data_IF_813603604676
#
_entry.id   IF_813603604676
#
_cell.length_a   1.000
_cell.length_b   1.000
_cell.length_c   1.000
_cell.angle_alpha   90.00
_cell.angle_beta   90.00
_cell.angle_gamma   90.00
#
_symmetry.space_group_name_H-M   'P 1'
#
loop_
_entity.id
_entity.type
_entity.pdbx_description
1 polymer ?
#
# COMPACT_ATOMS: atom_id res chain seq x y z
N UNK A 1 7.02 43.50 21.32
CA UNK A 1 5.65 43.01 20.48
C UNK A 1 6.03 41.26 20.26
N UNK A 2 7.15 40.62 20.80
CA UNK A 2 7.23 39.49 20.86
C UNK A 2 7.83 38.76 21.95
N UNK A 3 6.65 38.13 22.90
CA UNK A 3 7.10 37.09 23.96
C UNK A 3 5.70 36.70 24.50
N UNK A 4 4.63 36.40 23.33
CA UNK A 4 3.56 35.63 23.96
C UNK A 4 3.76 34.03 23.50
N UNK A 5 5.02 33.43 23.13
CA UNK A 5 4.95 32.18 22.90
C UNK A 5 4.51 31.46 24.23
N UNK A 6 2.92 31.28 24.59
CA UNK A 6 2.51 30.28 25.29
C UNK A 6 3.10 28.34 25.25
N UNK A 7 3.69 28.61 26.52
CA UNK A 7 4.61 27.20 26.58
C UNK A 7 3.12 26.01 26.22
N UNK A 8 3.64 25.33 24.67
CA UNK A 8 2.48 24.53 24.63
C UNK A 8 2.54 23.60 25.67
N UNK A 9 1.17 23.79 25.78
CA UNK A 9 0.55 22.63 27.19
C UNK A 9 0.45 21.10 26.14
N UNK A 10 0.45 20.17 27.69
CA UNK A 10 0.70 18.81 27.29
C UNK A 10 -0.45 17.95 26.29
N UNK A 11 -1.35 18.93 26.54
CA UNK A 11 -2.99 18.57 25.94
C UNK A 11 -2.68 18.91 24.06
N UNK A 12 -2.20 20.36 23.93
CA UNK A 12 -1.90 20.96 23.00
C UNK A 12 -1.02 20.28 21.67
N UNK A 13 -0.01 19.67 22.03
CA UNK A 13 0.94 18.74 21.83
C UNK A 13 0.17 17.23 21.02
N UNK A 14 -0.11 16.97 22.39
CA UNK A 14 -0.82 15.49 22.01
C UNK A 14 -2.01 15.85 20.55
N UNK A 15 -3.08 16.79 20.73
CA UNK A 15 -3.52 17.44 19.57
C UNK A 15 -2.50 17.35 18.36
N UNK A 16 -1.57 17.99 18.36
CA UNK A 16 -1.18 18.23 17.09
C UNK A 16 -0.14 16.84 16.49
N UNK A 17 -0.41 16.30 17.35
CA UNK A 17 0.44 14.69 16.64
C UNK A 17 -0.76 14.39 16.28
N UNK A 18 -2.08 13.72 17.02
CA UNK A 18 -2.55 13.64 16.27
C UNK A 18 -3.04 13.75 14.90
N UNK A 19 -3.56 15.43 14.92
CA UNK A 19 -3.48 16.21 13.26
C UNK A 19 -2.77 15.63 12.67
N UNK A 20 -1.20 15.88 13.02
CA UNK A 20 0.00 15.62 11.81
C UNK A 20 -0.53 13.79 11.36
N UNK A 21 -0.68 13.12 12.41
CA UNK A 21 -1.12 11.40 12.04
C UNK A 21 -1.73 11.62 11.20
N UNK A 22 -2.88 12.11 11.09
CA UNK A 22 -4.46 11.51 10.08
C UNK A 22 -4.12 12.14 8.94
N UNK A 23 -3.57 13.71 8.82
CA UNK A 23 -3.19 13.92 7.75
C UNK A 23 -2.28 13.63 6.94
N UNK A 24 -0.96 12.95 7.53
CA UNK A 24 0.07 12.14 7.53
C UNK A 24 -0.77 10.58 6.25
N UNK A 25 -1.61 10.11 7.24
CA UNK A 25 -2.31 8.77 6.95
C UNK A 25 -2.95 9.19 5.57
N UNK A 26 -3.77 10.51 5.53
CA UNK A 26 -4.25 10.49 4.15
C UNK A 26 -3.21 10.87 2.85
N UNK A 27 -2.00 11.61 3.34
CA UNK A 27 -1.15 11.49 2.34
C UNK A 27 -0.62 10.08 1.98
N UNK A 28 -0.36 9.26 2.69
CA UNK A 28 -0.27 8.12 2.51
C UNK A 28 -0.76 7.16 1.74
N UNK A 29 -2.54 7.23 2.31
CA UNK A 29 -3.61 6.81 1.36
C UNK A 29 -3.29 7.05 -0.07
N UNK A 30 -3.13 8.55 -0.48
CA UNK A 30 -3.33 8.98 -1.90
C UNK A 30 -2.07 8.67 -2.47
N UNK A 31 -1.12 8.53 -1.99
CA UNK A 31 0.11 8.05 -2.70
C UNK A 31 0.07 6.26 -2.55
N UNK A 32 -0.28 5.44 -2.22
CA UNK A 32 -0.46 4.24 -2.21
C UNK A 32 -1.51 4.29 -3.26
N UNK A 33 -2.89 4.80 -3.22
CA UNK A 33 -3.58 4.81 -4.64
C UNK A 33 -3.30 5.02 -5.84
N UNK A 34 -2.22 6.12 -6.04
CA UNK A 34 -1.96 6.68 -7.05
C UNK A 34 -0.79 5.22 -7.98
N UNK A 35 -0.18 4.61 -6.77
CA UNK A 35 0.07 3.58 -7.36
C UNK A 35 -0.42 2.06 -7.50
N UNK A 36 -1.76 2.03 -7.11
CA UNK A 36 -2.60 1.45 -7.75
C UNK A 36 -3.44 1.42 -8.57
N UNK A 37 -3.71 2.79 -9.32
CA UNK A 37 -4.19 2.88 -10.66
C UNK A 37 -3.84 3.17 -11.90
N UNK A 38 -2.52 3.26 -11.23
CA UNK A 38 -1.45 3.26 -12.42
C UNK A 38 -1.49 2.26 -13.37
N UNK A 39 -1.12 2.75 -14.85
CA UNK A 39 -1.08 1.90 -15.56
C UNK A 39 -2.97 1.02 -16.01
N UNK A 40 -3.53 1.59 -15.15
CA UNK A 40 -4.84 0.62 -15.17
C UNK A 40 -5.99 1.69 -16.32
N UNK A 41 -5.30 2.47 -16.91
CA UNK A 41 -6.18 3.48 -17.61
C UNK A 41 -5.33 4.03 -18.90
N UNK A 42 -5.57 3.68 -20.37
CA UNK A 42 -4.98 4.45 -21.27
C UNK A 42 -5.66 6.25 -21.34
N UNK A 43 -4.87 6.87 -21.69
CA UNK A 43 -5.26 8.45 -21.87
C UNK A 43 -4.90 8.29 -23.77
N UNK A 44 -5.91 9.00 -23.98
CA UNK A 44 -6.18 9.59 -25.35
C UNK A 44 -5.11 10.40 -25.53
N UNK A 45 -4.42 10.52 -26.68
CA UNK A 45 -3.50 11.61 -26.90
C UNK A 45 -2.40 11.13 -28.47
N UNK A 46 -1.94 12.33 -28.84
CA UNK A 46 -1.29 11.92 -29.71
C UNK A 46 0.45 11.88 -29.56
N UNK A 47 0.80 10.53 -28.81
CA UNK A 47 0.71 9.48 -28.88
C UNK A 47 -0.56 9.03 -27.52
N UNK A 48 -1.32 7.63 -28.04
CA UNK A 48 -2.19 7.52 -26.65
C UNK A 48 -0.67 6.73 -25.52
N UNK A 49 -0.97 6.85 -24.79
CA UNK A 49 0.00 6.04 -23.39
C UNK A 49 -0.75 5.65 -22.69
N UNK A 50 -0.21 4.83 -21.77
CA UNK A 50 -0.87 4.47 -20.07
C UNK A 50 -0.51 5.47 -18.86
N UNK A 51 -1.59 5.75 -18.54
CA UNK A 51 -1.60 6.77 -17.26
C UNK A 51 -0.41 6.25 -16.23
N UNK A 52 0.26 7.47 -15.90
CA UNK A 52 1.45 7.02 -15.42
C UNK A 52 2.29 5.93 -15.47
N UNK A 53 2.56 6.08 -16.93
CA UNK A 53 3.94 5.01 -17.38
C UNK A 53 5.21 5.28 -16.39
N UNK A 54 5.37 6.39 -15.97
CA UNK A 54 6.49 5.97 -14.99
C UNK A 54 6.70 5.25 -13.95
N UNK A 55 5.35 4.86 -13.45
CA UNK A 55 4.53 4.12 -12.22
C UNK A 55 4.68 2.79 -12.49
N UNK A 56 5.13 2.31 -13.70
CA UNK A 56 5.32 1.12 -13.70
C UNK A 56 7.09 0.62 -12.65
N UNK A 57 6.95 -0.77 -12.79
CA UNK A 57 7.54 -1.37 -11.58
C UNK A 57 8.47 -1.67 -12.51
N UNK A 58 8.30 -2.47 -13.32
CA UNK A 58 9.56 -3.15 -14.31
C UNK A 58 8.45 -3.03 -15.54
N UNK A 59 9.85 -2.49 -16.47
CA UNK A 59 9.55 -1.76 -18.15
C UNK A 59 10.99 -2.83 -18.55
N UNK A 60 10.08 -3.10 -20.15
CA UNK A 60 11.33 -4.15 -20.65
C UNK A 60 10.55 -3.90 -22.01
N UNK A 61 11.12 -4.34 -23.05
CA UNK A 61 10.81 -4.08 -24.35
C UNK A 61 10.63 -5.69 -24.56
N UNK A 62 9.71 -5.98 -25.69
CA UNK A 62 9.66 -7.10 -26.58
C UNK A 62 8.73 -7.42 -27.86
N UNK A 63 8.51 -8.68 -27.95
CA UNK A 63 7.44 -8.87 -28.90
C UNK A 63 7.65 -8.72 -30.69
N UNK A 64 8.02 -7.60 -31.11
CA UNK A 64 8.35 -7.44 -32.43
C UNK A 64 9.63 -6.93 -32.22
N UNK A 65 10.86 -7.87 -33.12
CA UNK A 65 12.16 -7.38 -33.20
C UNK A 65 12.00 -5.92 -34.53
N UNK A 66 12.60 -4.97 -34.52
CA UNK A 66 12.62 -4.22 -35.64
C UNK A 66 13.40 -4.80 -36.74
N UNK A 67 13.45 -4.32 -37.81
CA UNK A 67 13.96 -4.78 -39.19
C UNK A 67 15.68 -5.31 -39.28
N UNK A 68 16.33 -4.58 -38.32
CA UNK A 68 17.78 -4.17 -38.31
C UNK A 68 17.82 -5.33 -37.37
N UNK A 69 17.12 -6.09 -36.58
CA UNK A 69 16.60 -6.79 -35.24
C UNK A 69 17.32 -6.42 -34.02
N UNK A 70 17.98 -5.50 -33.81
CA UNK A 70 19.03 -4.59 -32.75
C UNK A 70 17.75 -4.38 -31.64
N UNK A 71 16.86 -3.93 -31.52
CA UNK A 71 15.53 -3.95 -30.44
C UNK A 71 14.12 -4.04 -30.97
N UNK A 72 13.73 -4.55 -29.81
CA UNK A 72 12.23 -4.85 -30.02
C UNK A 72 11.15 -3.22 -29.99
N UNK A 73 10.08 -3.73 -31.09
CA UNK A 73 9.20 -2.27 -30.89
C UNK A 73 7.85 -1.98 -29.83
N UNK A 74 7.92 -3.18 -29.23
CA UNK A 74 6.80 -3.42 -28.31
C UNK A 74 7.59 -2.99 -26.78
N UNK A 75 6.84 -1.92 -25.77
CA UNK A 75 7.26 -1.25 -24.83
C UNK A 75 6.07 -1.83 -23.81
N UNK A 76 6.86 -2.77 -22.97
CA UNK A 76 5.65 -3.57 -21.95
C UNK A 76 6.40 -2.93 -20.50
N UNK A 77 4.98 -2.95 -20.15
CA UNK A 77 5.01 -2.08 -18.55
C UNK A 77 3.95 -3.28 -17.52
N UNK A 78 4.81 -3.76 -16.42
CA UNK A 78 4.23 -3.68 -15.07
C UNK A 78 3.73 -2.96 -14.39
N UNK A 79 2.74 -2.81 -14.08
CA UNK A 79 2.38 -2.46 -12.67
C UNK A 79 1.69 -3.40 -11.60
N UNK A 80 1.40 -2.38 -10.72
CA UNK A 80 0.91 -2.93 -9.27
C UNK A 80 0.06 -3.99 -9.68
N UNK A 81 -0.89 -3.07 -10.14
CA UNK A 81 -2.45 -3.81 -10.57
C UNK A 81 -2.65 -3.91 -11.95
N UNK A 82 -1.63 -3.86 -13.43
CA UNK A 82 -1.97 -4.39 -13.88
C UNK A 82 -0.99 -4.66 -15.22
N UNK A 83 -1.07 -4.81 -16.20
CA UNK A 83 0.00 -5.13 -17.46
C UNK A 83 -0.56 -4.84 -18.81
N UNK A 84 0.50 -3.46 -19.17
CA UNK A 84 0.01 -2.91 -20.66
C UNK A 84 1.18 -2.75 -21.12
N UNK A 85 1.08 -2.33 -22.48
CA UNK A 85 2.14 -2.31 -23.57
C UNK A 85 2.05 -0.89 -24.14
N UNK A 86 3.17 -0.66 -25.25
CA UNK A 86 2.98 0.18 -26.25
C UNK A 86 3.79 0.23 -27.13
N UNK A 87 3.06 0.11 -28.46
CA UNK A 87 3.62 0.42 -29.73
C UNK A 87 3.69 1.43 -30.42
N UNK A 88 4.69 2.25 -30.41
CA UNK A 88 4.58 4.18 -30.95
C UNK A 88 4.78 3.83 -32.18
N UNK A 89 5.05 3.00 -32.86
CA UNK A 89 5.73 2.99 -34.13
C UNK A 89 4.62 2.04 -34.65
N UNK A 90 3.41 1.68 -34.30
CA UNK A 90 2.77 0.59 -34.86
C UNK A 90 1.96 1.10 -36.45
N UNK A 91 2.27 0.10 -37.48
CA UNK A 91 1.37 0.88 -39.00
C UNK A 91 -0.80 1.48 -38.35
N UNK A 92 -0.77 1.84 -39.49
CA UNK A 92 -1.86 2.82 -39.40
C UNK A 92 -3.44 0.98 -39.02
N UNK A 93 -4.41 1.01 -38.29
CA UNK A 93 -5.03 0.23 -37.91
C UNK A 93 -4.84 -0.97 -37.15
N UNK A 94 -3.56 -1.27 -36.53
CA UNK A 94 -3.07 -1.67 -35.49
C UNK A 94 -3.11 -0.39 -33.97
N UNK A 95 -3.25 -1.15 -32.60
CA UNK A 95 -3.55 -0.97 -32.03
C UNK A 95 -1.53 -0.26 -31.23
N UNK A 96 -1.76 0.64 -30.58
CA UNK A 96 -0.91 1.61 -30.40
C UNK A 96 -0.25 1.22 -29.01
N UNK A 97 -1.07 1.18 -28.42
CA UNK A 97 -1.27 0.72 -26.62
C UNK A 97 -2.45 -0.26 -26.32
N UNK A 98 -2.28 -0.68 -25.21
CA UNK A 98 -2.92 -1.96 -24.63
C UNK A 98 -2.91 -2.27 -22.99
N UNK A 99 -3.87 -2.93 -22.45
CA UNK A 99 -3.80 -3.10 -20.87
C UNK A 99 -4.57 -4.33 -21.71
N UNK A 100 -3.53 -5.29 -21.00
CA UNK A 100 -3.62 -6.99 -21.10
C UNK A 100 -4.64 -7.72 -20.03
N UNK A 101 -4.05 -7.14 -18.47
CA UNK A 101 -4.77 -7.67 -17.41
C UNK A 101 -4.89 -6.17 -16.45
N UNK A 102 -5.96 -6.61 -15.57
CA UNK A 102 -6.03 -5.28 -14.54
C UNK A 102 -6.84 -6.36 -13.45
N UNK A 103 -6.30 -5.65 -12.40
CA UNK A 103 -7.15 -5.81 -10.99
C UNK A 103 -6.08 -7.41 -10.31
N UNK A 104 -7.07 -8.17 -10.03
CA UNK A 104 -7.00 -9.55 -9.51
C UNK A 104 -6.13 -10.35 -10.62
N UNK A 105 -5.19 -10.58 -10.52
CA UNK A 105 -4.60 -11.81 -11.40
C UNK A 105 -4.34 -13.20 -10.86
N UNK A 106 -5.22 -13.73 -10.21
CA UNK A 106 -5.14 -15.24 -9.97
C UNK A 106 -4.69 -15.92 -11.08
N UNK A 107 -4.88 -15.67 -11.86
CA UNK A 107 -4.87 -16.89 -13.23
C UNK A 107 -3.97 -16.41 -14.57
N UNK A 108 -3.62 -15.13 -14.31
CA UNK A 108 -2.70 -14.15 -15.73
C UNK A 108 -1.62 -14.35 -15.20
N UNK A 109 -0.95 -15.76 -15.75
CA UNK A 109 0.85 -15.32 -16.18
C UNK A 109 0.95 -14.59 -17.20
N UNK A 110 2.61 -13.96 -17.34
CA UNK A 110 2.61 -12.87 -17.80
C UNK A 110 2.78 -13.38 -19.40
N UNK A 111 3.24 -14.95 -19.88
CA UNK A 111 2.59 -15.39 -20.96
C UNK A 111 1.76 -15.55 -21.72
N UNK A 112 0.15 -15.68 -20.32
CA UNK A 112 -0.88 -15.50 -21.30
C UNK A 112 -1.29 -13.80 -21.75
N UNK A 113 -0.69 -12.58 -20.89
CA UNK A 113 -1.02 -11.27 -21.66
C UNK A 113 0.39 -11.29 -22.36
N UNK A 114 1.73 -11.78 -22.48
CA UNK A 114 2.39 -11.63 -23.90
C UNK A 114 1.54 -12.47 -24.96
N UNK A 115 1.37 -13.62 -24.81
CA UNK A 115 0.25 -14.50 -26.06
C UNK A 115 -1.08 -13.42 -26.43
N UNK A 116 -1.40 -12.64 -25.70
CA UNK A 116 -3.00 -11.81 -25.83
C UNK A 116 -2.31 -10.49 -26.59
N UNK A 117 -0.93 -9.77 -26.18
CA UNK A 117 0.11 -8.83 -27.23
C UNK A 117 -0.56 -9.55 -28.80
N UNK A 118 0.91 -10.19 -28.27
CA UNK A 118 0.67 -10.53 -29.62
C UNK A 118 -0.59 -11.24 -31.02
N UNK A 119 -1.35 -11.23 -30.28
CA UNK A 119 -2.88 -11.92 -30.86
C UNK A 119 -3.58 -10.48 -31.47
N UNK A 120 -3.41 -9.25 -30.14
CA UNK A 120 -4.11 -8.03 -30.67
C UNK A 120 -2.62 -7.45 -31.52
N UNK A 121 -1.61 -7.43 -31.85
CA UNK A 121 -0.59 -6.80 -32.80
C UNK A 121 -1.17 -7.97 -33.95
N UNK A 122 -1.71 -8.85 -33.92
CA UNK A 122 -2.04 -9.54 -35.24
C UNK A 122 -1.13 -10.67 -36.05
N UNK A 123 0.11 -10.85 -34.85
CA UNK A 123 1.22 -11.77 -35.26
C UNK A 123 0.57 -12.88 -35.61
N UNK A 124 1.60 -13.46 -37.10
CA UNK A 124 1.26 -14.90 -37.48
C UNK A 124 1.01 -15.90 -35.90
N UNK A 125 0.25 -17.11 -35.39
CA UNK A 125 0.11 -17.44 -35.25
C UNK A 125 1.03 -18.73 -34.46
N UNK A 126 2.02 -19.30 -35.36
CA UNK A 126 2.99 -19.99 -35.42
C UNK A 126 4.23 -19.46 -34.72
N UNK A 127 3.89 -18.08 -35.16
CA UNK A 127 5.00 -17.03 -33.99
C UNK A 127 5.39 -17.17 -32.65
N UNK A 128 3.80 -17.29 -32.24
CA UNK A 128 3.99 -16.97 -30.99
C UNK A 128 3.18 -18.10 -29.90
N UNK A 129 2.59 -18.37 -30.47
CA UNK A 129 2.00 -20.12 -30.02
C UNK A 129 2.54 -21.52 -30.48
N UNK A 130 4.25 -21.02 -29.89
CA UNK A 130 5.15 -22.67 -30.16
C UNK A 130 4.85 -23.71 -29.38
N UNK A 131 5.23 -24.32 -29.71
CA UNK A 131 4.79 -25.73 -28.59
C UNK A 131 5.55 -25.73 -27.26
N UNK A 132 5.24 -26.11 -25.93
CA UNK A 132 5.56 -26.27 -25.04
C UNK A 132 6.77 -26.83 -24.89
N UNK A 133 7.74 -26.40 -24.00
CA UNK A 133 9.10 -26.82 -23.93
C UNK A 133 9.27 -28.55 -23.97
N UNK A 134 10.31 -29.26 -25.02
CA UNK A 134 10.08 -30.27 -25.59
C UNK A 134 11.39 -30.60 -26.22
N UNK A 135 12.38 -31.45 -26.31
CA UNK A 135 13.40 -31.86 -27.45
C UNK A 135 13.18 -31.32 -28.15
N UNK A 136 13.38 -30.35 -28.99
CA UNK A 136 13.47 -29.76 -30.43
C UNK A 136 12.75 -30.18 -31.75
N UNK A 137 11.42 -30.37 -31.42
CA UNK A 137 10.42 -30.55 -32.51
C UNK A 137 10.47 -29.50 -33.95
N UNK A 138 10.24 -28.34 -33.28
CA UNK A 138 10.65 -27.04 -33.96
C UNK A 138 11.00 -25.54 -33.38
N UNK A 139 11.52 -24.83 -34.09
CA UNK A 139 11.96 -23.92 -33.43
C UNK A 139 11.12 -22.10 -33.57
N UNK A 140 10.65 -21.22 -32.26
CA UNK A 140 9.50 -20.74 -32.87
C UNK A 140 9.81 -19.70 -33.64
N UNK A 141 8.95 -19.31 -34.75
CA UNK A 141 9.39 -18.10 -35.56
C UNK A 141 9.09 -16.72 -35.26
N UNK A 142 9.34 -16.54 -33.95
CA UNK A 142 9.77 -15.00 -33.33
C UNK A 142 10.63 -15.49 -32.09
N UNK A 143 11.99 -14.65 -31.95
CA UNK A 143 13.43 -14.90 -31.36
C UNK A 143 12.65 -14.55 -30.14
N UNK A 144 11.62 -13.81 -29.84
CA UNK A 144 11.32 -12.83 -28.55
C UNK A 144 10.43 -14.19 -27.62
N UNK A 145 9.58 -14.91 -28.32
CA UNK A 145 8.69 -16.17 -27.97
C UNK A 145 9.82 -17.57 -28.02
N UNK A 146 10.31 -17.74 -28.64
CA UNK A 146 11.92 -18.84 -28.21
C UNK A 146 12.42 -18.58 -27.10
N UNK A 147 13.21 -17.18 -26.74
CA UNK A 147 13.87 -16.71 -25.08
C UNK A 147 12.47 -16.82 -24.32
N UNK A 148 11.54 -16.76 -24.52
CA UNK A 148 10.18 -17.09 -23.39
C UNK A 148 10.26 -18.49 -23.20
N UNK A 149 10.43 -19.72 -24.05
CA UNK A 149 10.09 -20.97 -24.18
C UNK A 149 11.10 -22.02 -23.48
N UNK A 150 11.02 -21.24 -22.13
CA UNK A 150 11.55 -21.80 -20.94
C UNK A 150 10.29 -22.17 -19.99
N UNK A 151 10.76 -23.90 -19.26
CA UNK A 151 10.12 -24.66 -18.06
C UNK A 151 10.11 -23.43 -17.18
N UNK A 152 10.56 -22.20 -16.49
CA UNK A 152 10.13 -21.41 -16.07
C UNK A 152 9.06 -20.27 -16.64
N UNK A 153 8.71 -20.37 -17.81
CA UNK A 153 7.92 -19.24 -18.45
C UNK A 153 6.90 -20.20 -18.43
N UNK A 154 6.88 -21.65 -18.80
CA UNK A 154 5.61 -23.07 -18.89
C UNK A 154 4.73 -22.89 -17.63
N UNK A 155 4.86 -23.02 -16.66
CA UNK A 155 4.33 -22.75 -15.45
C UNK A 155 3.96 -21.32 -14.80
N UNK A 156 4.43 -20.21 -15.90
CA UNK A 156 4.19 -18.72 -15.01
C UNK A 156 5.53 -18.81 -14.39
N UNK A 157 5.91 -17.09 -14.24
CA UNK A 157 7.02 -17.45 -13.31
C UNK A 157 6.23 -16.85 -11.90
N UNK A 158 7.29 -17.50 -11.20
CA UNK A 158 7.00 -18.08 -9.59
C UNK A 158 7.35 -16.02 -8.90
N UNK A 159 6.81 -15.32 -9.62
CA UNK A 159 6.27 -14.01 -9.16
C UNK A 159 4.59 -14.21 -8.47
N UNK A 160 3.39 -14.43 -7.86
CA UNK A 160 2.36 -14.25 -7.55
C UNK A 160 1.96 -12.84 -7.47
N UNK A 161 1.98 -12.21 -8.68
CA UNK A 161 1.38 -11.14 -8.76
C UNK A 161 0.03 -10.60 -7.98
N UNK A 162 -0.73 -11.45 -8.16
CA UNK A 162 -2.09 -11.28 -7.14
C UNK A 162 -1.45 -10.98 -5.88
N UNK A 163 -0.55 -11.35 -5.10
CA UNK A 163 -0.04 -11.23 -3.74
C UNK A 163 0.66 -9.80 -3.65
N UNK A 164 1.56 -8.70 -4.60
CA UNK A 164 1.51 -7.51 -4.62
C UNK A 164 0.22 -6.61 -4.67
N UNK A 165 -0.73 -6.96 -5.82
CA UNK A 165 -2.12 -6.21 -5.39
C UNK A 165 -3.18 -6.55 -4.47
N UNK A 166 -2.79 -7.75 -3.65
CA UNK A 166 -3.67 -7.93 -2.15
C UNK A 166 -2.94 -7.36 -1.20
N UNK A 167 -2.14 -7.45 -1.10
CA UNK A 167 -1.02 -6.03 -0.04
C UNK A 167 -1.30 -4.77 -0.30
N UNK A 168 -1.28 -4.61 -1.21
CA UNK A 168 -1.92 -2.84 -1.77
C UNK A 168 -3.32 -2.48 -1.43
N UNK A 169 -4.07 -3.35 -1.75
CA UNK A 169 -5.48 -3.15 -1.25
C UNK A 169 -5.79 -3.40 0.25
N UNK A 170 -4.72 -4.21 0.88
CA UNK A 170 -5.08 -4.39 2.37
C UNK A 170 -4.80 -2.91 3.13
N UNK A 171 -3.49 -2.44 2.32
CA UNK A 171 -3.21 -0.96 2.92
C UNK A 171 -4.16 -0.41 2.86
N UNK A 172 -4.53 -0.12 1.51
CA UNK A 172 -5.55 1.03 1.45
C UNK A 172 -6.82 0.83 2.36
N UNK A 173 -7.63 -0.46 2.58
CA UNK A 173 -8.40 -0.87 3.64
C UNK A 173 -8.30 -0.16 4.92
N UNK A 174 -7.16 -1.06 5.22
CA UNK A 174 -6.71 -0.10 6.62
C UNK A 174 -6.59 0.94 6.84
N UNK A 175 -5.85 1.57 6.42
CA UNK A 175 -5.57 3.27 6.01
C UNK A 175 -6.92 3.96 6.14
N UNK A 176 -7.78 3.66 4.81
CA UNK A 176 -9.61 4.36 5.19
C UNK A 176 -10.07 3.82 6.61
N UNK A 177 -9.96 2.63 6.96
CA UNK A 177 -10.44 2.61 7.97
C UNK A 177 -10.07 2.82 9.56
N UNK A 178 -8.36 3.23 9.47
CA UNK A 178 -8.43 4.45 10.54
C UNK A 178 -8.60 5.93 9.95
N UNK A 179 -9.13 6.05 9.00
CA UNK A 179 -9.31 7.45 9.03
C UNK A 179 -11.20 7.45 9.51
N UNK A 180 -12.13 6.44 9.02
CA UNK A 180 -12.64 6.14 9.68
C UNK A 180 -13.06 5.99 10.98
N UNK A 181 -11.88 5.27 12.02
CA UNK A 181 -11.99 5.24 13.41
C UNK A 181 -11.29 6.64 13.90
N UNK A 182 -11.11 7.10 13.90
CA UNK A 182 -10.76 8.90 13.91
C UNK A 182 -11.86 9.78 13.93
N UNK A 183 -12.57 9.31 12.70
CA UNK A 183 -13.90 10.39 12.63
C UNK A 183 -15.01 9.43 13.81
N UNK A 184 -14.77 8.22 13.74
CA UNK A 184 -15.73 7.59 14.79
C UNK A 184 -15.71 7.36 16.43
N UNK A 185 -14.07 7.68 17.26
CA UNK A 185 -14.23 8.15 18.08
C UNK A 185 -14.87 9.01 18.90
N UNK A 186 -14.47 10.37 18.39
CA UNK A 186 -15.60 11.60 18.52
C UNK A 186 -16.80 11.38 18.36
N UNK A 187 -17.18 10.86 17.54
CA UNK A 187 -18.78 10.85 16.88
C UNK A 187 -19.91 9.93 17.27
N UNK A 188 -19.35 9.17 17.43
CA UNK A 188 -19.87 7.52 17.51
C UNK A 188 -19.08 6.73 18.35
N UNK A 189 -18.34 7.54 19.64
CA UNK A 189 -17.45 5.79 19.70
C UNK A 189 -17.83 4.11 20.08
N UNK A 190 -19.10 4.25 20.31
CA UNK A 190 -20.14 2.89 20.18
C UNK A 190 -19.79 2.10 19.34
N UNK A 191 -19.81 2.72 17.91
CA UNK A 191 -19.18 1.78 16.91
C UNK A 191 -17.78 1.10 16.97
N UNK A 192 -16.98 2.04 17.67
CA UNK A 192 -15.38 0.80 17.80
C UNK A 192 -15.86 -0.30 19.16
N UNK A 193 -16.78 -0.64 19.23
CA UNK A 193 -17.08 -1.61 20.34
C UNK A 193 -16.42 -2.96 19.79
N UNK A 194 -15.28 -3.81 20.52
CA UNK A 194 -15.14 -4.87 20.04
C UNK A 194 -16.51 -6.07 19.85
N UNK A 195 -16.70 -6.66 18.84
CA UNK A 195 -17.74 -7.84 18.42
C UNK A 195 -16.54 -8.87 17.62
N UNK A 196 -15.78 -9.77 18.62
CA UNK A 196 -15.18 -10.32 18.05
C UNK A 196 -15.64 -11.73 18.89
N UNK A 197 -16.21 -12.58 18.54
CA UNK A 197 -16.40 -13.92 18.75
C UNK A 197 -15.17 -14.42 19.90
N UNK A 198 -14.57 -14.97 19.14
CA UNK A 198 -12.90 -16.13 18.93
C UNK A 198 -12.41 -14.72 19.64
N UNK A 199 -11.11 -14.41 20.46
CA UNK A 199 -10.00 -13.56 20.38
C UNK A 199 -10.30 -12.53 20.97
N UNK A 200 -11.47 -12.51 22.03
CA UNK A 200 -11.56 -11.09 22.52
C UNK A 200 -11.07 -10.61 23.43
N UNK A 201 -9.57 -11.80 24.17
CA UNK A 201 -8.51 -11.39 24.50
C UNK A 201 -7.34 -10.14 24.20
N UNK A 202 -7.40 -10.21 22.76
CA UNK A 202 -6.70 -9.94 21.84
C UNK A 202 -6.94 -9.00 20.89
N UNK A 203 -8.52 -8.29 21.21
CA UNK A 203 -8.95 -7.48 20.30
C UNK A 203 -8.52 -6.19 21.09
N UNK A 204 -8.19 -5.04 20.08
CA UNK A 204 -7.72 -4.14 21.00
C UNK A 204 -8.70 -2.76 20.88
N UNK A 205 -9.64 -2.80 20.46
CA UNK A 205 -11.02 -2.49 20.21
C UNK A 205 -11.88 -2.41 21.59
N UNK A 206 -12.07 -1.85 22.28
CA UNK A 206 -12.54 -1.54 24.01
C UNK A 206 -13.81 -2.34 24.27
N UNK A 207 -14.43 -2.81 25.54
CA UNK A 207 -15.62 -3.85 25.82
C UNK A 207 -15.79 -2.53 26.65
N UNK A 208 -17.55 -2.70 26.78
CA UNK A 208 -18.49 -2.24 27.42
C UNK A 208 -19.75 -2.17 26.86
N UNK A 209 -20.39 -1.47 28.04
CA UNK A 209 -21.75 -0.85 27.63
C UNK A 209 -21.76 0.75 26.68
N UNK A 210 -22.81 1.22 26.09
CA UNK A 210 -22.51 2.34 25.25
C UNK A 210 -21.85 3.63 26.41
N UNK A 211 -22.76 3.42 27.16
CA UNK A 211 -22.35 4.62 28.49
C UNK A 211 -20.86 4.42 28.84
N UNK A 212 -20.62 3.61 29.09
CA UNK A 212 -18.75 3.35 29.61
C UNK A 212 -18.23 3.85 28.37
N UNK A 213 -18.34 3.63 27.48
CA UNK A 213 -17.61 3.60 26.17
C UNK A 213 -17.17 5.43 25.78
N UNK A 214 -18.63 6.14 26.03
CA UNK A 214 -18.38 7.69 26.10
C UNK A 214 -17.78 8.61 27.19
N UNK A 215 -17.69 7.69 28.41
CA UNK A 215 -17.06 8.32 29.25
C UNK A 215 -15.31 7.68 29.49
N UNK A 216 -14.80 7.06 28.39
CA UNK A 216 -13.34 7.00 28.20
C UNK A 216 -12.39 7.98 28.25
N UNK A 217 -11.27 8.32 28.61
CA UNK A 217 -10.77 8.98 28.52
C UNK A 217 -9.61 8.96 27.23
N UNK A 218 -8.93 10.15 27.11
CA UNK A 218 -7.64 9.86 25.97
C UNK A 218 -6.75 8.78 26.07
N UNK A 219 -6.49 8.32 27.23
CA UNK A 219 -5.72 7.15 27.44
C UNK A 219 -6.14 5.85 26.95
N UNK A 220 -7.53 5.36 27.23
CA UNK A 220 -8.00 4.66 26.44
C UNK A 220 -7.87 4.34 25.01
N UNK A 221 -8.82 5.72 24.77
CA UNK A 221 -8.19 5.12 23.18
C UNK A 221 -7.28 5.61 22.39
N UNK A 222 -6.20 6.46 22.25
CA UNK A 222 -4.81 6.19 22.31
C UNK A 222 -4.22 5.03 22.22
N UNK A 223 -4.26 4.26 23.15
CA UNK A 223 -4.14 2.86 22.91
C UNK A 223 -5.16 1.80 22.08
N UNK A 224 -6.11 2.02 21.82
CA UNK A 224 -6.52 1.91 20.66
C UNK A 224 -5.73 2.31 19.42
N UNK A 225 -5.75 3.53 19.32
CA UNK A 225 -4.75 4.21 18.20
C UNK A 225 -3.60 3.09 17.96
N UNK A 226 -2.92 3.04 18.85
CA UNK A 226 -1.13 2.39 18.55
C UNK A 226 -1.74 1.11 17.68
N UNK A 227 -2.60 0.65 18.62
CA UNK A 227 -3.06 -0.85 17.98
C UNK A 227 -2.85 -0.79 16.25
N UNK A 228 -4.00 0.17 15.82
CA UNK A 228 -4.43 -0.34 14.37
C UNK A 228 -3.67 0.77 13.53
N UNK A 229 -2.61 2.14 14.24
CA UNK A 229 -2.09 2.62 13.02
C UNK A 229 -0.87 1.53 13.14
N UNK A 230 -0.51 1.10 14.30
CA UNK A 230 0.62 -0.07 13.88
C UNK A 230 0.62 -0.93 13.13
N UNK A 231 -0.88 -1.92 12.71
CA UNK A 231 -1.35 -2.84 12.16
C UNK A 231 -0.91 -2.15 10.60
N UNK A 232 -1.95 -1.14 10.48
CA UNK A 232 -2.01 -0.32 8.89
C UNK A 232 0.05 -0.03 8.68
N UNK A 233 0.34 0.47 9.36
CA UNK A 233 1.87 0.69 8.97
C UNK A 233 2.60 -0.48 8.75
N UNK A 234 2.50 -1.44 9.48
CA UNK A 234 3.22 -2.62 8.98
C UNK A 234 2.12 -3.04 7.58
N UNK A 235 1.10 -3.48 7.25
CA UNK A 235 0.74 -3.72 5.94
C UNK A 235 1.20 -2.60 4.90
N UNK A 236 1.61 -1.40 4.81
CA UNK A 236 1.83 -0.61 3.97
C UNK A 236 3.77 -0.69 3.82
N UNK A 237 4.24 -1.32 5.07
CA UNK A 237 5.51 -1.94 4.80
C UNK A 237 6.09 -2.95 4.03
N UNK A 238 4.84 -4.06 4.32
CA UNK A 238 4.67 -5.26 3.38
C UNK A 238 4.08 -4.96 1.57
N UNK A 239 3.45 -4.36 1.89
CA UNK A 239 3.09 -3.47 0.44
C UNK A 239 4.28 -2.94 -0.49
N UNK A 240 4.99 -2.33 0.52
CA UNK A 240 6.16 -1.54 0.23
C UNK A 240 7.41 -2.43 -0.43
N UNK A 241 7.38 -3.36 0.54
CA UNK A 241 8.97 -4.37 0.55
C UNK A 241 8.68 -5.31 -0.14
N UNK A 242 7.46 -6.33 -0.34
CA UNK A 242 6.74 -7.04 -1.48
C UNK A 242 7.02 -6.60 -3.16
N UNK A 243 6.86 -5.67 -3.20
CA UNK A 243 6.88 -4.38 -4.44
C UNK A 243 8.10 -4.38 -4.88
N UNK A 244 9.20 -4.04 -4.14
CA UNK A 244 10.14 -4.02 -4.55
C UNK A 244 10.95 -5.38 -4.62
N UNK A 245 10.84 -6.26 -3.71
CA UNK A 245 11.50 -8.09 -3.84
C UNK A 245 10.81 -7.94 -5.13
N UNK A 246 9.33 -8.11 -5.60
CA UNK A 246 8.97 -8.74 -7.16
C UNK A 246 9.71 -8.03 -8.41
N UNK A 247 9.95 -6.44 -8.23
CA UNK A 247 10.57 -5.85 -9.08
C UNK A 247 11.89 -6.58 -9.32
N UNK A 248 12.83 -7.00 -8.49
CA UNK A 248 13.79 -7.11 -8.45
C UNK A 248 14.13 -8.80 -9.07
N UNK A 249 13.14 -9.92 -8.67
CA UNK A 249 13.27 -11.32 -9.41
C UNK A 249 12.88 -11.21 -10.73
N UNK A 250 11.65 -10.15 -11.02
CA UNK A 250 11.18 -10.28 -12.47
C UNK A 250 12.45 -9.63 -13.02
N UNK A 251 13.46 -8.28 -12.57
CA UNK A 251 14.30 -8.20 -13.44
C UNK A 251 15.43 -9.43 -13.53
N UNK A 252 15.58 -9.69 -12.90
CA UNK A 252 16.72 -11.05 -12.80
C UNK A 252 16.26 -11.96 -13.54
N UNK A 253 14.88 -12.27 -13.85
CA UNK A 253 14.18 -13.38 -14.48
C UNK A 253 14.10 -12.81 -16.11
N UNK A 254 14.08 -11.66 -16.64
CA UNK A 254 14.51 -10.71 -17.99
C UNK A 254 15.71 -11.57 -18.58
N UNK A 255 16.81 -10.82 -17.43
CA UNK A 255 18.27 -11.00 -17.89
C UNK A 255 18.59 -12.50 -18.33
N UNK A 256 17.70 -13.84 -17.24
CA UNK A 256 17.71 -15.26 -17.79
C UNK A 256 17.12 -15.68 -19.03
N UNK A 257 15.99 -14.77 -19.72
CA UNK A 257 15.88 -14.80 -20.90
C UNK A 257 16.64 -13.85 -21.82
N UNK A 258 17.19 -12.82 -21.41
CA UNK A 258 18.08 -12.31 -22.42
C UNK A 258 19.30 -13.44 -23.08
N UNK A 259 20.04 -13.60 -22.14
CA UNK A 259 20.78 -14.88 -22.48
C UNK A 259 20.44 -15.81 -23.24
N UNK A 260 19.51 -16.22 -23.83
CA UNK A 260 18.71 -16.79 -24.92
C UNK A 260 18.82 -16.15 -25.89
N UNK A 261 18.70 -14.60 -26.19
CA UNK A 261 18.59 -13.70 -27.41
C UNK A 261 19.62 -14.25 -28.14
N UNK A 262 19.25 -13.52 -29.99
CA UNK A 262 20.34 -14.00 -30.26
C UNK A 262 21.46 -12.56 -29.89
N UNK A 263 23.14 -12.72 -30.07
CA UNK A 263 23.92 -11.32 -29.95
C UNK A 263 23.49 -10.24 -30.50
N UNK A 264 23.90 -8.95 -29.31
CA UNK A 264 23.00 -7.58 -30.19
C UNK A 264 21.67 -7.28 -29.93
N UNK A 265 20.65 -7.80 -29.20
CA UNK A 265 19.18 -8.17 -29.25
C UNK A 265 19.14 -7.83 -27.02
N UNK A 266 18.31 -6.98 -26.92
CA UNK A 266 18.34 -6.81 -25.74
C UNK A 266 16.70 -6.36 -25.51
N UNK A 267 16.13 -6.84 -24.58
CA UNK A 267 14.80 -6.18 -23.90
C UNK A 267 14.84 -5.60 -22.86
N UNK A 268 16.28 -5.20 -22.63
CA UNK A 268 16.59 -3.58 -21.78
C UNK A 268 15.35 -3.51 -20.61
N UNK A 269 15.47 -4.78 -20.04
CA UNK A 269 14.97 -5.01 -19.09
C UNK A 269 15.10 -4.10 -17.53
N UNK A 270 14.56 -3.05 -16.74
CA UNK A 270 14.89 -2.03 -16.49
C UNK A 270 13.69 -2.18 -14.71
N UNK A 271 14.09 -1.93 -13.71
CA UNK A 271 13.32 -1.51 -12.23
C UNK A 271 13.02 0.01 -12.87
N UNK A 272 11.62 0.89 -12.20
CA UNK A 272 11.27 1.61 -12.70
C UNK A 272 11.34 1.95 -10.96
N UNK A 273 11.51 3.16 -10.08
CA UNK A 273 11.96 3.19 -8.79
C UNK A 273 10.57 4.23 -8.47
N UNK A 274 10.04 5.05 -9.24
CA UNK A 274 9.09 5.72 -9.16
C UNK A 274 7.56 5.15 -8.01
N UNK A 275 7.38 4.60 -8.39
CA UNK A 275 6.19 3.34 -7.70
C UNK A 275 6.51 3.20 -6.22
N UNK A 276 7.84 2.34 -6.47
CA UNK A 276 8.73 2.27 -4.76
C UNK A 276 9.17 3.17 -3.77
N UNK A 277 9.00 3.97 -4.60
CA UNK A 277 9.11 5.59 -3.71
C UNK A 277 8.02 5.72 -3.11
N UNK A 278 7.35 5.96 -4.27
CA UNK A 278 5.81 6.30 -3.37
C UNK A 278 5.34 5.83 -2.45
N UNK A 279 5.58 4.56 -2.50
CA UNK A 279 4.98 3.47 -1.35
C UNK A 279 5.81 3.29 0.02
N UNK A 280 7.35 3.63 -0.17
CA UNK A 280 8.15 3.62 0.97
C UNK A 280 8.53 5.24 1.36
N UNK A 281 7.68 5.95 0.86
CA UNK A 281 7.44 7.45 1.57
C UNK A 281 5.65 7.37 2.40
N UNK A 282 5.28 5.97 1.63
CA UNK A 282 3.74 6.07 2.46
C UNK A 282 4.11 5.12 3.35
N UNK A 283 4.68 4.28 3.18
CA UNK A 283 5.15 3.38 4.47
C UNK A 283 5.96 4.68 5.70
N UNK A 284 6.76 5.59 4.91
CA UNK A 284 7.63 6.05 6.48
C UNK A 284 6.55 7.04 7.00
N UNK A 285 5.61 7.70 6.66
CA UNK A 285 4.34 8.18 6.40
C UNK A 285 3.54 7.75 7.81
N UNK A 286 3.31 6.80 7.59
CA UNK A 286 2.37 5.93 8.20
C UNK A 286 3.11 5.44 9.11
N UNK A 287 4.56 5.07 9.39
CA UNK A 287 5.48 4.80 10.11
C UNK A 287 5.64 5.83 11.39
N UNK A 288 5.77 7.12 10.75
CA UNK A 288 5.73 8.29 11.84
C UNK A 288 4.23 8.70 12.24
N UNK A 289 3.20 8.59 11.51
CA UNK A 289 1.97 8.38 12.03
C UNK A 289 1.73 7.68 13.61
N UNK A 290 2.43 6.41 13.45
CA UNK A 290 2.28 5.49 14.60
C UNK A 290 2.86 5.57 15.72
N UNK A 291 4.08 6.40 15.32
CA UNK A 291 5.25 6.85 16.13
C UNK A 291 3.92 7.82 17.24
N UNK A 292 3.71 8.77 16.21
CA UNK A 292 3.22 10.17 17.12
C UNK A 292 1.73 9.38 17.57
N UNK A 293 1.06 8.02 17.56
CA UNK A 293 0.18 7.81 18.61
C UNK A 293 0.87 7.14 19.76
N UNK A 294 2.26 6.43 19.75
CA UNK A 294 2.87 6.24 20.59
C UNK A 294 3.49 6.84 21.57
N UNK A 295 4.06 8.28 21.00
CA UNK A 295 4.28 9.57 21.77
C UNK A 295 2.80 9.73 22.46
N UNK A 296 1.97 10.11 21.71
CA UNK A 296 0.46 10.86 21.98
C UNK A 296 -0.15 9.69 23.47
N UNK A 297 -0.27 8.46 23.36
CA UNK A 297 -0.55 7.69 24.43
C UNK A 297 0.48 8.09 25.69
N UNK A 298 2.06 8.04 25.33
CA UNK A 298 2.71 8.30 26.52
C UNK A 298 2.32 9.53 27.24
N UNK A 299 1.74 10.39 26.53
CA UNK A 299 1.25 11.96 26.82
C UNK A 299 0.13 12.01 27.38
N UNK A 300 -0.79 11.34 27.30
CA UNK A 300 -2.07 10.70 27.70
C UNK A 300 -1.57 10.28 28.89
N UNK A 301 -1.39 9.66 29.43
CA UNK A 301 -0.96 8.52 30.73
C UNK A 301 -1.03 9.85 32.02
N UNK A 302 -1.83 9.60 33.21
CA UNK A 302 -2.01 10.71 34.17
C UNK A 302 -0.61 9.90 35.13
N UNK A 303 0.29 11.04 35.17
CA UNK A 303 1.31 10.22 35.27
C UNK A 303 0.30 9.63 37.80
N UNK A 304 1.14 8.96 37.94
CA UNK A 304 0.46 7.95 39.17
C UNK A 304 1.11 9.36 39.89
N UNK A 305 0.05 10.09 40.94
CA UNK A 305 0.00 10.47 41.86
C UNK A 305 -1.05 12.05 41.51
N UNK A 306 -1.45 12.04 40.37
CA UNK A 306 -2.45 13.72 40.47
C UNK A 306 -3.29 13.36 40.64
N UNK A 307 -3.90 12.83 41.85
CA UNK A 307 -4.88 12.61 42.47
C UNK A 307 -5.36 12.88 43.73
N UNK A 308 -3.35 12.63 44.27
CA UNK A 308 -3.30 12.70 45.82
C UNK A 308 -3.41 14.32 46.03
N UNK A 309 -2.89 15.44 44.95
CA UNK A 309 -2.82 16.88 44.86
C UNK A 309 -3.99 17.73 45.46
N UNK A 310 -5.51 17.22 44.52
CA UNK A 310 -6.56 17.80 44.28
C UNK A 310 -7.84 17.59 45.57
N UNK A 311 -7.56 16.68 46.47
CA UNK A 311 -8.90 16.67 47.51
C UNK A 311 -8.71 17.13 48.95
N UNK A 312 -7.35 17.01 48.80
CA UNK A 312 -7.04 17.64 50.62
C UNK A 312 -7.03 19.30 50.96
N UNK A 313 -6.84 19.98 49.66
CA UNK A 313 -7.00 21.49 50.06
C UNK A 313 -8.68 22.47 50.26
N UNK A 314 -9.48 21.31 50.02
CA UNK A 314 -10.96 21.60 49.48
C UNK A 314 -11.80 21.55 51.09
N UNK A 315 -11.40 20.26 51.59
CA UNK A 315 -12.08 19.97 52.72
C UNK A 315 -11.45 20.50 54.00
N UNK A 316 -9.98 21.00 54.19
CA UNK A 316 -9.94 21.52 55.15
C UNK A 316 -10.26 23.01 55.28
N UNK A 317 -10.73 24.11 54.25
CA UNK A 317 -10.93 25.19 54.55
C UNK A 317 -12.88 24.99 55.48
N UNK A 318 -13.35 24.16 55.95
CA UNK A 318 -15.03 24.36 55.89
C UNK A 318 -14.82 23.67 57.70
N UNK A 319 -13.81 23.84 58.55
CA UNK A 319 -14.75 23.81 59.98
C UNK A 319 -15.23 25.16 60.42
N UNK A 320 -16.31 24.95 60.99
CA UNK A 320 -16.71 26.89 61.95
C UNK A 320 -16.13 26.88 62.79
N UNK A 321 -15.58 27.63 63.71
CA UNK A 321 -15.08 27.62 65.08
C UNK A 321 -17.04 27.74 65.67
N UNK A 322 -17.05 26.90 66.34
CA UNK A 322 -18.43 26.96 67.28
C UNK A 322 -18.08 25.94 68.30
N UNK A 323 -17.92 26.21 69.32
CA UNK A 323 -18.37 25.70 70.97
C UNK A 323 -20.04 25.81 70.31
N UNK A 324 -20.49 24.60 70.93
CA UNK A 324 -21.59 24.66 71.56
C UNK A 324 -21.98 22.90 71.61
N UNK A 325 -22.06 22.34 73.14
CA UNK A 325 -22.05 21.03 73.86
C UNK A 325 -23.07 20.59 73.31
N UNK A 326 -23.96 19.00 72.97
CA UNK A 326 -25.21 18.65 72.99
C UNK A 326 -24.83 17.26 73.32
N UNK A 327 -25.11 16.93 74.18
CA UNK A 327 -25.26 15.63 74.87
C UNK A 327 -26.21 14.76 73.76
N UNK A 328 -25.62 13.30 73.63
CA UNK A 328 -26.33 12.94 73.54
C UNK A 328 -26.65 10.89 74.16
N UNK A 329 -27.60 11.15 75.35
CA UNK A 329 -28.19 9.91 75.87
C UNK A 329 -28.11 9.11 75.55
N UNK A 330 -28.11 7.49 75.79
CA UNK A 330 -28.29 6.37 75.24
C UNK A 330 -28.89 5.87 74.03
#
# INVERSE_FOLDING_TARGET
MLRLLTKPTRKGVADALLILAVIGGVISLILVFIVFIAGTTIIRGEPDHLLWKPLALVSFDGIIPNNDTSHFLVHLNWYASSFGWEHPTAPNGLPKVGITSSGLRYHSTIVNDLHQIATELRLPEDTFNCPKPGPYEDPCGNIFFEAWRSFMASGGLNIPSWHVWLNIVMSLLLGTMDIFREWAIPNRPHWMKCRCIIGKRWCPLPKGSKEEMEQFDDFVWDKVRIAYWALSAAFFGIAAGHTCINSVFFVRYLGYFEERLPDGISMHGRRRLASEILLWVAFGIKTFGALCMAIRWKLSRRPKGWMEGQSLNRIERSKPNGQDGGKYTD
#
